data_IF_188585023062
#
_entry.id   IF_188585023062
#
_cell.length_a   1.000
_cell.length_b   1.000
_cell.length_c   1.000
_cell.angle_alpha   90.00
_cell.angle_beta   90.00
_cell.angle_gamma   90.00
#
_symmetry.space_group_name_H-M   'P 1'
#
loop_
_entity.id
_entity.type
_entity.pdbx_description
1 polymer ?
#
# COMPACT_ATOMS: atom_id res chain seq x y z
N UNK A 1 -11.23 -18.92 -5.20
CA UNK A 1 -11.61 -19.22 -7.05
C UNK A 1 -10.88 -17.91 -7.37
N UNK A 2 -10.80 -18.07 -8.80
CA UNK A 2 -9.78 -16.85 -9.34
C UNK A 2 -10.74 -15.54 -9.47
N UNK A 3 -11.94 -15.73 -9.60
CA UNK A 3 -13.14 -14.47 -9.32
C UNK A 3 -13.11 -13.59 -8.12
N UNK A 4 -13.03 -14.50 -7.17
CA UNK A 4 -13.37 -13.87 -5.60
C UNK A 4 -12.14 -12.96 -5.86
N UNK A 5 -10.51 -13.85 -5.61
CA UNK A 5 -9.32 -12.87 -5.75
C UNK A 5 -9.56 -11.53 -6.81
N UNK A 6 -9.94 -12.05 -7.82
CA UNK A 6 -10.21 -10.20 -8.94
C UNK A 6 -10.79 -9.52 -8.16
N UNK A 7 -11.84 -9.92 -7.58
CA UNK A 7 -12.98 -8.58 -7.30
C UNK A 7 -12.14 -8.23 -6.05
N UNK A 8 -11.39 -9.22 -5.06
CA UNK A 8 -10.68 -8.36 -3.65
C UNK A 8 -9.79 -7.54 -4.24
N UNK A 9 -9.27 -7.66 -5.60
CA UNK A 9 -7.74 -6.88 -6.39
C UNK A 9 -8.52 -6.05 -6.28
N UNK A 10 -9.90 -5.69 -7.39
CA UNK A 10 -10.31 -4.32 -7.51
C UNK A 10 -10.92 -3.60 -6.58
N UNK A 11 -11.22 -3.88 -5.43
CA UNK A 11 -11.75 -3.60 -4.47
C UNK A 11 -10.81 -2.71 -3.41
N UNK A 12 -9.75 -3.67 -3.19
CA UNK A 12 -8.23 -3.09 -2.23
C UNK A 12 -8.10 -2.06 -3.42
N UNK A 13 -7.77 -2.01 -4.66
CA UNK A 13 -7.27 -1.28 -5.70
C UNK A 13 -8.00 0.25 -5.59
N UNK A 14 -9.68 0.17 -5.05
CA UNK A 14 -10.43 1.65 -5.01
C UNK A 14 -10.17 2.30 -3.95
N UNK A 15 -9.66 1.16 -3.08
CA UNK A 15 -9.75 1.59 -1.29
C UNK A 15 -7.91 2.29 -1.32
N UNK A 16 -7.24 1.91 -2.36
CA UNK A 16 -5.86 2.36 -2.04
C UNK A 16 -5.76 3.01 -3.06
N UNK A 17 -6.55 3.80 -4.07
CA UNK A 17 -6.41 4.37 -5.10
C UNK A 17 -5.15 5.60 -4.90
N UNK A 18 -4.86 5.98 -3.53
CA UNK A 18 -4.12 7.20 -3.66
C UNK A 18 -2.35 6.55 -4.18
N UNK A 19 -2.38 4.90 -3.45
CA UNK A 19 -0.98 4.53 -4.30
C UNK A 19 -0.91 3.66 -5.52
N UNK A 20 -1.60 3.19 -5.96
CA UNK A 20 -2.08 2.43 -7.20
C UNK A 20 -3.29 3.25 -8.23
N UNK A 21 -3.07 2.87 -9.38
CA UNK A 21 -4.45 3.39 -10.36
C UNK A 21 -3.90 2.64 -11.61
N UNK A 22 -5.33 2.97 -12.35
CA UNK A 22 -5.21 2.08 -13.73
C UNK A 22 -4.29 2.38 -14.46
N UNK A 23 -3.34 2.97 -14.65
CA UNK A 23 -2.83 3.29 -15.62
C UNK A 23 -1.06 3.15 -15.04
N UNK A 24 -0.91 2.28 -14.13
CA UNK A 24 0.38 2.09 -13.48
C UNK A 24 0.26 0.39 -14.15
N UNK A 25 1.65 0.20 -14.85
CA UNK A 25 1.74 -1.50 -14.54
C UNK A 25 1.73 -1.96 -13.53
N UNK A 26 2.03 -3.27 -13.48
CA UNK A 26 2.32 -4.57 -12.46
C UNK A 26 3.43 -4.23 -11.57
N UNK A 27 4.19 -4.15 -12.09
CA UNK A 27 5.79 -4.28 -11.43
C UNK A 27 5.40 -2.24 -10.74
N UNK A 28 4.96 -1.41 -11.49
CA UNK A 28 5.05 0.08 -10.66
C UNK A 28 3.93 0.00 -9.62
N UNK A 29 2.91 -0.54 -9.45
CA UNK A 29 1.87 -1.34 -8.49
C UNK A 29 2.61 -1.69 -7.39
N UNK A 30 3.14 -3.16 -7.81
CA UNK A 30 3.97 -3.29 -6.26
C UNK A 30 4.99 -2.86 -6.43
N UNK A 31 5.79 -2.21 -6.83
CA UNK A 31 6.93 -0.89 -5.94
C UNK A 31 6.48 -0.06 -5.13
N UNK A 32 5.33 0.61 -5.57
CA UNK A 32 4.56 1.43 -4.99
C UNK A 32 3.76 1.37 -3.57
N UNK A 33 3.31 -0.16 -3.87
CA UNK A 33 2.58 -0.63 -2.49
C UNK A 33 4.07 -1.05 -1.83
N UNK A 34 5.22 -1.62 -1.84
CA UNK A 34 6.19 -2.16 -1.29
C UNK A 34 6.80 -0.63 -0.75
N UNK A 35 7.16 0.00 -1.24
CA UNK A 35 7.52 1.32 -0.63
C UNK A 35 6.48 1.67 0.40
N UNK A 36 4.84 1.90 0.36
CA UNK A 36 4.33 2.42 1.04
C UNK A 36 4.59 1.50 2.16
N UNK A 37 4.37 -0.08 2.24
CA UNK A 37 4.27 -1.03 3.49
C UNK A 37 5.86 -0.50 4.26
N UNK A 38 6.62 -0.11 3.49
CA UNK A 38 8.22 -0.25 4.16
C UNK A 38 7.99 1.21 4.53
N UNK A 39 7.26 2.32 4.15
CA UNK A 39 7.05 3.29 5.57
C UNK A 39 6.43 3.59 6.07
N UNK A 40 5.08 2.55 6.25
CA UNK A 40 4.52 2.21 7.51
C UNK A 40 4.97 1.11 8.41
N UNK A 41 5.79 0.43 8.15
CA UNK A 41 6.71 0.05 8.95
C UNK A 41 7.96 0.54 10.19
N UNK A 42 8.61 1.22 9.17
CA UNK A 42 9.67 2.02 9.69
C UNK A 42 9.92 3.07 9.87
N UNK A 43 9.25 4.25 9.35
CA UNK A 43 9.68 5.68 8.91
C UNK A 43 8.33 6.41 9.32
N UNK A 44 8.46 7.71 9.94
CA UNK A 44 7.62 8.74 10.38
C UNK A 44 6.94 8.56 11.59
N UNK A 45 7.13 7.20 12.40
CA UNK A 45 6.91 7.12 13.57
C UNK A 45 7.69 8.07 14.90
N UNK A 46 8.82 8.06 14.83
CA UNK A 46 9.39 8.91 15.81
C UNK A 46 9.09 10.44 15.76
N UNK A 47 9.02 10.37 14.28
CA UNK A 47 8.86 12.54 14.03
C UNK A 47 7.41 12.45 14.30
N UNK A 48 6.18 11.40 14.03
CA UNK A 48 4.87 11.59 14.37
C UNK A 48 4.76 11.58 15.93
N UNK A 49 5.55 11.17 16.32
CA UNK A 49 5.27 11.43 18.05
C UNK A 49 5.87 12.35 18.66
N UNK A 50 7.12 12.23 18.18
CA UNK A 50 7.63 13.83 18.43
C UNK A 50 7.07 15.71 18.40
N UNK A 51 5.86 15.28 17.08
CA UNK A 51 5.27 16.36 16.26
C UNK A 51 3.80 16.39 17.98
N UNK A 52 3.32 15.14 17.59
CA UNK A 52 2.48 14.99 18.65
C UNK A 52 3.11 15.34 20.30
N UNK A 53 3.74 15.53 20.40
CA UNK A 53 4.52 16.00 22.04
C UNK A 53 4.50 16.92 22.01
N UNK A 54 5.17 18.23 21.16
CA UNK A 54 5.48 19.38 20.98
C UNK A 54 4.58 19.81 20.92
N UNK A 55 3.05 19.23 20.13
CA UNK A 55 1.92 20.38 19.99
C UNK A 55 1.78 20.89 18.61
N UNK A 56 2.55 19.69 17.76
CA UNK A 56 2.47 20.93 16.86
C UNK A 56 1.44 20.60 15.56
N UNK A 57 1.25 21.26 14.68
CA UNK A 57 0.19 20.46 13.75
C UNK A 57 0.70 19.32 12.85
N UNK A 58 -0.10 18.33 12.61
CA UNK A 58 0.37 17.53 11.36
C UNK A 58 1.10 17.88 10.20
N UNK A 59 2.44 17.67 9.74
CA UNK A 59 2.07 18.31 8.43
C UNK A 59 1.98 17.07 7.32
N UNK A 60 2.13 17.25 6.20
CA UNK A 60 1.87 16.01 5.66
C UNK A 60 2.21 14.97 5.22
N UNK A 61 3.70 14.35 5.69
CA UNK A 61 4.22 13.01 5.70
C UNK A 61 3.38 12.63 7.03
N UNK A 62 3.15 13.50 7.91
CA UNK A 62 2.95 12.38 9.43
C UNK A 62 1.35 12.28 9.08
N UNK A 63 0.65 12.97 7.71
CA UNK A 63 -0.75 12.17 7.58
C UNK A 63 -1.04 11.22 6.60
N UNK A 64 0.01 11.24 5.56
CA UNK A 64 0.71 9.95 4.99
C UNK A 64 0.96 8.80 5.71
N UNK A 65 1.39 8.98 6.69
CA UNK A 65 2.20 8.04 7.53
C UNK A 65 0.98 7.09 8.24
N UNK A 66 -0.06 7.99 8.99
CA UNK A 66 -1.08 7.45 8.99
C UNK A 66 -1.86 7.20 8.49
N UNK A 67 -2.31 7.27 7.25
CA UNK A 67 -2.82 7.18 6.33
C UNK A 67 -2.73 5.21 5.85
N UNK A 68 -1.17 5.50 5.70
CA UNK A 68 -0.76 3.84 5.38
C UNK A 68 -0.10 3.15 6.24
N UNK A 69 -0.19 3.79 7.47
CA UNK A 69 -0.32 2.60 8.87
C UNK A 69 -1.75 1.98 8.78
N UNK A 70 -2.95 2.97 8.59
CA UNK A 70 -4.10 2.69 8.59
C UNK A 70 -4.72 1.54 7.66
N UNK A 71 -4.05 1.57 6.66
CA UNK A 71 -3.80 0.56 5.30
C UNK A 71 -3.25 -0.48 5.39
N UNK A 72 -2.02 -0.30 6.81
CA UNK A 72 -1.10 -1.44 6.00
C UNK A 72 -1.80 -2.55 5.92
N UNK A 73 -2.31 -3.29 6.63
CA UNK A 73 -2.78 -4.60 6.68
C UNK A 73 -3.92 -5.03 4.44
N UNK A 74 -4.22 -4.01 4.74
CA UNK A 74 -4.71 -3.73 2.71
C UNK A 74 -3.85 -3.50 1.96
N UNK A 75 -2.58 -3.01 2.06
CA UNK A 75 -1.29 -2.73 1.51
C UNK A 75 -0.70 -4.06 1.25
N UNK A 76 -0.60 -4.66 2.31
CA UNK A 76 0.01 -5.82 2.35
C UNK A 76 -0.85 -7.26 1.44
N UNK A 77 -1.87 -7.32 1.74
CA UNK A 77 -3.53 -8.03 0.97
C UNK A 77 -3.35 -7.59 -0.18
N UNK A 78 -2.68 -6.71 -0.58
CA UNK A 78 -3.10 -6.11 -2.22
C UNK A 78 -1.59 -6.67 -2.71
N UNK A 79 -0.72 -5.80 -2.04
CA UNK A 79 1.12 -6.78 -2.81
C UNK A 79 0.86 -8.48 -2.80
N UNK A 80 0.50 -9.11 -2.20
CA UNK A 80 0.51 -10.63 -1.94
C UNK A 80 -0.15 -10.88 -3.31
N UNK A 81 -1.48 -10.14 -3.24
CA UNK A 81 -2.80 -10.77 -4.74
C UNK A 81 -2.14 -10.39 -6.04
N UNK A 82 -1.24 -9.28 -5.87
CA UNK A 82 -0.53 -8.66 -7.15
C UNK A 82 1.16 -9.61 -7.91
N UNK A 83 1.36 -10.40 -6.29
CA UNK A 83 2.42 -10.77 -6.46
C UNK A 83 1.94 -12.55 -7.28
N UNK A 84 0.84 -13.14 -6.61
CA UNK A 84 0.45 -13.91 -7.24
C UNK A 84 0.56 -14.16 -8.29
N UNK A 85 -0.38 -12.98 -8.86
CA UNK A 85 -1.10 -12.70 -10.27
C UNK A 85 0.51 -12.89 -11.26
N UNK A 86 1.39 -12.09 -10.58
CA UNK A 86 2.79 -11.70 -11.79
C UNK A 86 3.32 -13.45 -11.63
N UNK A 87 3.47 -14.00 -10.60
CA UNK A 87 3.65 -15.66 -10.39
C UNK A 87 3.38 -16.03 -11.59
N UNK A 88 1.77 -16.64 -11.56
CA UNK A 88 0.95 -17.06 -12.48
C UNK A 88 1.46 -16.63 -14.47
N UNK A 89 1.78 -15.62 -14.45
CA UNK A 89 1.79 -14.95 -15.44
C UNK A 89 2.99 -15.65 -15.60
N UNK A 90 4.57 -15.73 -15.03
CA UNK A 90 5.47 -16.35 -15.29
C UNK A 90 5.56 -17.54 -15.17
N UNK A 91 4.63 -18.22 -14.64
CA UNK A 91 4.29 -19.96 -14.50
C UNK A 91 3.67 -20.24 -16.21
N UNK A 92 2.95 -19.17 -16.53
CA UNK A 92 2.38 -19.62 -17.59
C UNK A 92 2.85 -19.92 -19.02
N UNK A 93 4.40 -19.49 -19.03
CA UNK A 93 5.42 -20.36 -19.68
C UNK A 93 5.96 -21.37 -19.85
#
# INVERSE_FOLDING_TARGET
MLNDKLERIIELEKELSYLVNDSMTLEEKLKSLSDAYWEASHSGYGDAMANKLMGGEEDEQTRLWKKNCKNKYKIDALFDLLGELKEEGDSGC
#
